data_IF_924039597006
#
_entry.id   IF_924039597006
#
_cell.length_a   1.000
_cell.length_b   1.000
_cell.length_c   1.000
_cell.angle_alpha   90.00
_cell.angle_beta   90.00
_cell.angle_gamma   90.00
#
_symmetry.space_group_name_H-M   'P 1'
#
loop_
_entity.id
_entity.type
_entity.pdbx_description
1 polymer ?
#
# COMPACT_ATOMS: atom_id res chain seq x y z
N UNK A 1 9.54 -65.56 77.10
CA UNK A 1 9.19 -64.91 76.34
C UNK A 1 8.94 -66.19 75.20
N UNK A 2 8.38 -66.47 74.71
CA UNK A 2 8.05 -68.31 73.81
C UNK A 2 8.29 -67.78 72.01
N UNK A 3 9.83 -68.27 71.79
CA UNK A 3 9.46 -68.67 70.69
C UNK A 3 8.57 -68.00 69.56
N UNK A 4 7.08 -68.01 70.17
CA UNK A 4 6.04 -68.12 69.04
C UNK A 4 5.43 -66.73 68.99
N UNK A 5 6.30 -65.64 70.54
CA UNK A 5 5.29 -64.62 70.41
C UNK A 5 6.52 -63.74 69.51
N UNK A 6 7.90 -64.33 69.72
CA UNK A 6 8.72 -63.38 69.05
C UNK A 6 8.65 -63.23 67.01
N UNK A 7 8.15 -64.53 66.60
CA UNK A 7 7.78 -65.15 65.38
C UNK A 7 6.56 -64.15 65.02
N UNK A 8 5.57 -63.52 66.01
CA UNK A 8 4.47 -62.99 66.11
C UNK A 8 4.87 -61.26 65.43
N UNK A 9 4.87 -60.97 66.29
CA UNK A 9 6.04 -59.62 66.40
C UNK A 9 6.98 -59.30 65.68
N UNK A 10 7.77 -60.40 65.09
CA UNK A 10 8.79 -60.10 63.62
C UNK A 10 7.55 -60.22 62.35
N UNK A 11 6.48 -60.75 62.38
CA UNK A 11 5.37 -60.72 61.05
C UNK A 11 4.72 -59.56 60.99
N UNK A 12 4.43 -58.66 62.11
CA UNK A 12 3.84 -57.94 62.35
C UNK A 12 4.27 -56.98 61.88
N UNK A 13 5.92 -56.67 61.98
CA UNK A 13 6.68 -55.46 61.20
C UNK A 13 6.99 -55.82 60.37
N UNK A 14 7.42 -56.89 60.07
CA UNK A 14 7.51 -57.29 58.16
C UNK A 14 6.34 -56.82 57.61
N UNK A 15 5.11 -56.98 57.99
CA UNK A 15 4.07 -56.53 57.22
C UNK A 15 3.85 -55.48 56.92
N UNK A 16 3.76 -54.30 58.13
CA UNK A 16 4.02 -53.13 58.69
C UNK A 16 4.85 -52.53 57.37
N UNK A 17 6.43 -53.08 57.41
CA UNK A 17 7.34 -52.69 56.13
C UNK A 17 6.63 -52.69 54.93
N UNK A 18 6.20 -53.68 54.22
CA UNK A 18 5.50 -54.46 53.43
C UNK A 18 4.42 -53.20 53.05
N UNK A 19 3.84 -52.98 54.02
CA UNK A 19 2.38 -51.74 53.19
C UNK A 19 3.33 -50.59 53.34
N UNK A 20 4.25 -49.88 54.09
CA UNK A 20 5.25 -48.93 53.87
C UNK A 20 5.78 -49.07 52.47
N UNK A 21 6.47 -49.78 52.30
CA UNK A 21 7.36 -50.00 50.68
C UNK A 21 6.43 -49.46 49.75
N UNK A 22 5.16 -50.32 50.00
CA UNK A 22 4.21 -50.20 48.77
C UNK A 22 3.52 -48.94 48.29
N UNK A 23 3.15 -48.25 50.17
CA UNK A 23 3.01 -46.67 50.01
C UNK A 23 4.20 -46.05 48.86
N UNK A 24 5.30 -46.43 49.25
CA UNK A 24 6.28 -45.14 48.89
C UNK A 24 6.63 -45.62 47.13
N UNK A 25 6.36 -46.73 47.17
CA UNK A 25 6.32 -46.98 45.75
C UNK A 25 5.01 -47.00 44.90
N UNK A 26 3.98 -46.50 45.40
CA UNK A 26 2.83 -45.42 44.61
C UNK A 26 3.20 -44.16 44.32
N UNK A 27 3.58 -43.54 45.64
CA UNK A 27 3.62 -42.05 45.51
C UNK A 27 5.46 -41.80 44.72
N UNK A 28 6.26 -42.82 44.54
CA UNK A 28 7.23 -42.19 43.49
C UNK A 28 6.35 -42.43 42.20
N UNK A 29 5.27 -43.32 42.03
CA UNK A 29 4.81 -43.63 40.16
C UNK A 29 4.27 -42.29 40.57
N UNK A 30 3.17 -41.55 40.96
CA UNK A 30 2.86 -40.63 40.81
C UNK A 30 3.84 -39.56 40.62
N UNK A 31 4.96 -39.45 41.26
CA UNK A 31 6.12 -38.37 41.16
C UNK A 31 6.82 -38.36 39.85
N UNK A 32 6.80 -39.76 39.27
CA UNK A 32 7.43 -39.70 38.09
C UNK A 32 6.07 -39.30 36.95
N UNK A 33 4.69 -39.55 37.12
CA UNK A 33 3.64 -39.00 35.79
C UNK A 33 3.48 -37.84 36.14
N UNK A 34 3.98 -36.95 37.49
CA UNK A 34 4.37 -35.78 37.55
C UNK A 34 5.18 -35.22 36.49
N UNK A 35 6.43 -35.80 36.95
CA UNK A 35 7.83 -35.27 36.24
C UNK A 35 7.02 -35.41 34.92
N UNK A 36 6.84 -36.41 34.30
CA UNK A 36 6.77 -36.23 32.76
C UNK A 36 5.73 -35.54 31.81
N UNK A 37 4.59 -35.00 33.10
CA UNK A 37 4.22 -33.92 32.24
C UNK A 37 4.42 -32.45 32.18
N UNK A 38 5.07 -32.22 33.31
CA UNK A 38 6.43 -31.30 33.22
C UNK A 38 7.18 -31.30 32.21
N UNK A 39 7.67 -32.10 32.47
CA UNK A 39 8.92 -32.26 31.36
C UNK A 39 8.06 -32.23 29.91
N UNK A 40 6.73 -32.53 29.09
CA UNK A 40 6.50 -32.22 27.89
C UNK A 40 6.26 -31.24 28.08
N UNK A 41 5.40 -29.98 28.76
CA UNK A 41 5.17 -28.71 29.17
C UNK A 41 5.81 -28.39 28.85
N UNK A 42 7.19 -27.85 29.11
CA UNK A 42 8.25 -27.15 29.49
C UNK A 42 9.07 -27.24 28.05
N UNK A 43 9.19 -28.78 27.34
CA UNK A 43 9.44 -28.92 26.17
C UNK A 43 8.40 -28.14 24.67
N UNK A 44 7.05 -28.34 25.06
CA UNK A 44 6.12 -27.36 24.52
C UNK A 44 6.26 -26.06 24.63
N UNK A 45 6.53 -25.18 25.54
CA UNK A 45 6.86 -24.08 25.54
C UNK A 45 7.82 -23.75 25.15
N UNK A 46 9.57 -24.50 24.75
CA UNK A 46 10.34 -24.11 24.67
C UNK A 46 10.18 -24.11 22.97
N UNK A 47 10.18 -25.26 22.64
CA UNK A 47 9.12 -24.89 20.89
C UNK A 47 8.72 -23.87 20.52
N UNK A 48 7.70 -23.57 21.35
CA UNK A 48 6.75 -22.36 20.77
C UNK A 48 7.70 -20.82 21.17
N UNK A 49 8.54 -20.78 22.29
CA UNK A 49 9.26 -19.80 22.21
C UNK A 49 10.45 -19.96 21.00
N UNK A 50 10.77 -20.76 20.55
CA UNK A 50 11.68 -21.10 19.49
C UNK A 50 11.04 -20.75 18.64
N UNK A 51 10.11 -21.06 17.85
CA UNK A 51 9.11 -20.34 16.66
C UNK A 51 8.91 -19.00 16.59
N UNK A 52 8.59 -18.32 17.69
CA UNK A 52 8.24 -16.93 17.87
C UNK A 52 9.47 -16.28 18.11
N UNK A 53 10.50 -16.65 17.68
CA UNK A 53 11.97 -15.94 18.43
C UNK A 53 12.43 -15.54 16.20
N UNK A 54 12.08 -17.34 15.97
CA UNK A 54 12.34 -17.30 14.63
C UNK A 54 11.78 -16.06 13.18
N UNK A 55 10.89 -15.86 14.14
CA UNK A 55 9.10 -15.24 13.16
C UNK A 55 9.60 -13.68 14.15
N UNK A 56 10.30 -13.50 14.66
CA UNK A 56 10.41 -11.82 15.06
C UNK A 56 12.16 -11.70 14.54
N UNK A 57 12.63 -12.91 14.41
CA UNK A 57 14.61 -12.47 13.54
C UNK A 57 13.69 -11.84 11.89
N UNK A 58 12.74 -12.84 11.33
CA UNK A 58 12.45 -12.66 10.00
C UNK A 58 11.80 -10.91 9.86
N UNK A 59 10.82 -10.63 10.79
CA UNK A 59 10.34 -9.19 10.99
C UNK A 59 11.11 -8.03 11.41
N UNK A 60 12.52 -8.70 12.27
CA UNK A 60 13.43 -7.58 12.11
C UNK A 60 14.81 -7.19 10.87
N UNK A 61 15.08 -8.23 10.61
CA UNK A 61 15.25 -8.54 8.67
C UNK A 61 14.66 -7.96 7.73
N UNK A 62 13.50 -7.85 7.88
CA UNK A 62 12.42 -7.18 6.84
C UNK A 62 12.69 -5.57 7.16
N UNK A 63 12.24 -5.31 8.51
CA UNK A 63 12.02 -3.67 8.56
C UNK A 63 13.91 -3.23 8.65
N UNK A 64 14.40 -3.94 8.64
CA UNK A 64 16.61 -3.31 8.67
C UNK A 64 16.45 -3.26 6.82
N UNK A 65 15.87 -4.41 6.32
CA UNK A 65 16.22 -4.21 4.83
C UNK A 65 15.16 -2.71 4.01
N UNK A 66 14.09 -2.71 4.66
CA UNK A 66 12.99 -1.73 4.50
C UNK A 66 13.92 -0.22 4.94
N UNK A 67 14.37 -0.13 5.92
CA UNK A 67 15.08 0.94 6.27
C UNK A 67 16.53 1.46 5.61
N UNK A 68 17.46 0.08 5.78
CA UNK A 68 18.19 0.36 3.94
C UNK A 68 17.75 0.54 2.29
N UNK A 69 16.61 0.49 2.20
CA UNK A 69 16.04 1.10 1.07
C UNK A 69 15.86 2.82 1.13
N UNK A 70 14.95 3.22 2.83
CA UNK A 70 14.62 4.20 2.59
C UNK A 70 16.01 5.44 2.31
N UNK A 71 17.44 4.34 3.64
CA UNK A 71 18.68 5.33 3.73
C UNK A 71 19.09 5.48 2.12
N UNK A 72 18.89 4.50 1.26
CA UNK A 72 19.35 4.56 0.11
C UNK A 72 18.83 5.36 -1.16
N UNK A 73 17.41 5.97 -0.89
CA UNK A 73 16.44 6.92 -1.40
C UNK A 73 16.61 8.02 -1.12
N UNK A 74 16.75 8.49 0.75
CA UNK A 74 17.76 9.37 0.56
C UNK A 74 19.13 10.34 0.66
N UNK A 75 19.83 9.05 0.33
CA UNK A 75 20.97 9.33 -0.25
C UNK A 75 21.30 9.93 -1.69
N UNK A 76 19.92 9.49 -2.23
CA UNK A 76 20.08 9.46 -3.99
C UNK A 76 19.48 10.93 -3.93
N UNK A 77 18.20 10.85 -3.09
CA UNK A 77 17.91 12.92 -3.41
C UNK A 77 19.30 13.89 -2.76
N UNK A 78 19.93 13.07 -1.72
CA UNK A 78 20.91 14.04 -1.50
C UNK A 78 21.85 14.46 -2.48
N UNK A 79 22.03 12.95 -2.69
CA UNK A 79 23.15 12.87 -4.34
C UNK A 79 22.81 14.36 -5.25
N UNK A 80 21.26 13.95 -5.61
CA UNK A 80 20.75 14.60 -6.48
C UNK A 80 20.83 16.46 -6.36
N UNK A 81 20.84 16.66 -4.75
CA UNK A 81 20.37 17.98 -4.17
C UNK A 81 21.89 18.26 -4.12
N UNK A 82 23.00 17.84 -3.87
CA UNK A 82 24.64 17.73 -3.81
C UNK A 82 25.17 18.26 -4.86
N UNK A 83 25.27 17.28 -6.44
CA UNK A 83 25.18 17.48 -7.48
C UNK A 83 25.69 18.43 -8.20
N UNK A 84 25.17 19.34 -7.67
CA UNK A 84 24.76 20.89 -7.86
C UNK A 84 23.49 20.86 -9.43
N UNK A 85 22.95 22.33 -9.12
CA UNK A 85 22.11 22.70 -10.29
C UNK A 85 23.15 22.76 -11.44
N UNK A 86 23.33 22.23 -12.41
CA UNK A 86 23.34 22.47 -13.75
C UNK A 86 21.76 23.11 -14.26
N UNK A 87 21.76 24.44 -14.39
CA UNK A 87 20.64 25.37 -14.41
C UNK A 87 19.88 24.62 -15.90
N UNK A 88 20.21 24.08 -16.18
CA UNK A 88 19.51 23.41 -17.85
C UNK A 88 18.81 21.91 -17.39
N UNK A 89 19.29 21.08 -16.63
CA UNK A 89 18.47 19.87 -16.46
C UNK A 89 17.72 20.18 -15.42
N UNK A 90 17.70 20.55 -13.86
CA UNK A 90 16.42 20.35 -13.20
C UNK A 90 15.82 21.44 -13.24
N UNK A 91 14.38 21.01 -13.91
CA UNK A 91 13.18 21.90 -13.60
C UNK A 91 12.59 20.63 -12.96
N UNK A 92 13.20 20.33 -12.10
CA UNK A 92 12.54 19.60 -10.91
C UNK A 92 12.01 20.43 -9.69
N UNK A 93 12.50 21.97 -9.76
CA UNK A 93 12.13 22.59 -8.47
C UNK A 93 11.43 23.74 -8.94
N UNK A 94 10.89 23.74 -10.15
CA UNK A 94 9.43 24.46 -10.26
C UNK A 94 9.22 23.12 -11.24
N UNK A 95 8.38 22.34 -10.77
CA UNK A 95 7.29 21.17 -11.26
C UNK A 95 6.28 22.41 -11.60
N UNK A 96 5.85 22.18 -13.15
CA UNK A 96 5.09 23.22 -14.17
C UNK A 96 3.70 23.02 -13.45
N UNK A 97 3.32 23.47 -12.64
CA UNK A 97 1.90 22.99 -12.30
C UNK A 97 0.71 23.15 -13.31
N UNK A 98 0.57 22.07 -13.49
CA UNK A 98 -0.92 22.04 -14.57
C UNK A 98 -2.02 22.75 -13.59
N UNK A 99 -2.72 23.20 -14.32
CA UNK A 99 -3.97 24.85 -13.12
C UNK A 99 -5.03 23.23 -13.57
N UNK A 100 -5.60 23.52 -12.20
CA UNK A 100 -6.90 22.73 -11.74
C UNK A 100 -7.76 22.70 -13.19
N UNK A 101 -8.38 21.51 -13.40
CA UNK A 101 -9.25 21.32 -14.00
C UNK A 101 -10.39 20.92 -13.47
N UNK A 102 -11.80 21.82 -13.40
CA UNK A 102 -13.01 21.03 -12.91
C UNK A 102 -13.97 20.04 -13.65
N UNK A 103 -13.69 20.29 -14.93
CA UNK A 103 -14.58 19.70 -16.23
C UNK A 103 -14.90 20.65 -16.70
N UNK A 104 -14.98 21.82 -17.11
CA UNK A 104 -15.30 22.26 -18.00
C UNK A 104 -15.16 22.69 -19.00
N UNK A 105 -15.81 22.16 -20.32
CA UNK A 105 -15.60 21.03 -21.54
C UNK A 105 -15.01 22.42 -22.50
N UNK A 106 -15.72 24.24 -21.85
CA UNK A 106 -15.12 25.25 -22.85
C UNK A 106 -13.76 25.52 -22.73
N UNK A 107 -13.40 25.09 -21.09
CA UNK A 107 -11.99 25.45 -20.76
C UNK A 107 -11.14 24.59 -21.01
N UNK A 108 -11.30 22.96 -21.31
CA UNK A 108 -10.97 22.06 -21.73
C UNK A 108 -9.70 22.35 -22.78
N UNK A 109 -10.20 22.70 -23.94
CA UNK A 109 -9.24 23.04 -25.15
C UNK A 109 -7.84 23.86 -24.64
N UNK A 110 -8.45 24.86 -24.01
CA UNK A 110 -7.02 25.79 -23.02
C UNK A 110 -6.29 24.79 -22.44
N UNK A 111 -6.63 24.17 -21.21
CA UNK A 111 -6.13 23.43 -20.45
C UNK A 111 -5.29 22.66 -20.74
N UNK A 112 -5.78 21.76 -22.11
CA UNK A 112 -5.47 20.30 -22.61
C UNK A 112 -4.09 20.94 -23.73
N UNK A 113 -4.08 22.25 -23.83
CA UNK A 113 -2.98 22.92 -24.76
C UNK A 113 -1.75 23.03 -24.11
N UNK A 114 -2.26 23.40 -22.63
CA UNK A 114 -1.32 23.45 -21.82
C UNK A 114 -0.56 22.81 -21.77
N UNK A 115 -1.31 21.27 -21.16
CA UNK A 115 -0.82 20.41 -20.88
C UNK A 115 0.34 19.38 -22.01
N UNK A 116 -0.15 19.59 -23.25
CA UNK A 116 0.49 19.01 -24.68
C UNK A 116 1.98 20.19 -24.60
N UNK A 117 1.92 21.11 -24.53
CA UNK A 117 3.18 22.04 -24.03
C UNK A 117 4.35 22.26 -23.23
N UNK A 118 3.61 21.80 -22.24
CA UNK A 118 4.44 21.28 -20.93
C UNK A 118 5.06 19.80 -21.29
N UNK A 119 4.27 19.19 -21.90
CA UNK A 119 5.08 17.35 -22.31
C UNK A 119 6.73 17.31 -23.41
N UNK A 120 5.60 18.40 -24.54
CA UNK A 120 6.65 18.44 -25.58
C UNK A 120 7.55 19.35 -25.16
N UNK A 121 7.75 20.51 -24.21
CA UNK A 121 9.08 21.18 -23.60
C UNK A 121 9.84 20.36 -23.16
N UNK A 122 9.33 18.94 -22.69
CA UNK A 122 9.98 18.11 -21.40
C UNK A 122 9.57 16.65 -21.98
N UNK A 123 10.31 15.97 -23.31
CA UNK A 123 9.71 15.19 -23.35
C UNK A 123 10.35 13.75 -22.88
N UNK A 124 11.36 13.77 -21.76
CA UNK A 124 12.06 12.67 -20.84
C UNK A 124 11.18 12.72 -20.09
N UNK A 125 9.83 13.17 -19.59
CA UNK A 125 9.04 13.07 -18.64
C UNK A 125 8.40 11.48 -18.67
N UNK A 126 8.56 10.86 -17.73
CA UNK A 126 8.30 8.99 -17.59
C UNK A 126 6.85 9.48 -17.68
N UNK A 127 6.21 7.88 -18.04
CA UNK A 127 4.89 8.14 -18.75
C UNK A 127 3.62 8.13 -17.44
N UNK A 128 3.98 7.68 -16.27
CA UNK A 128 3.48 7.56 -14.88
C UNK A 128 3.22 8.93 -14.35
N UNK A 129 4.49 9.81 -14.76
CA UNK A 129 4.41 11.27 -13.83
C UNK A 129 3.91 11.83 -14.63
N UNK A 130 3.73 11.87 -16.16
CA UNK A 130 2.07 12.37 -17.02
C UNK A 130 1.38 12.19 -16.27
N UNK A 131 0.92 10.86 -16.09
CA UNK A 131 -0.58 10.65 -15.34
C UNK A 131 -0.46 11.18 -14.51
N UNK A 132 0.16 10.67 -13.15
CA UNK A 132 0.17 11.73 -12.46
C UNK A 132 0.13 12.79 -12.19
N UNK A 133 0.30 14.02 -12.85
CA UNK A 133 0.61 15.21 -12.94
C UNK A 133 -0.78 15.94 -13.70
N UNK A 134 -1.38 14.67 -14.68
CA UNK A 134 -2.73 15.41 -15.19
C UNK A 134 -3.82 14.85 -13.99
N UNK A 135 -3.79 13.62 -13.56
CA UNK A 135 -4.57 13.43 -12.22
C UNK A 135 -4.55 14.05 -11.04
N UNK A 136 -3.50 14.53 -10.73
CA UNK A 136 -2.96 15.44 -9.54
C UNK A 136 -3.97 17.07 -10.00
N UNK A 137 -4.17 17.32 -10.88
CA UNK A 137 -4.87 18.63 -11.73
C UNK A 137 -6.13 18.08 -11.84
N UNK A 138 -6.96 17.17 -11.87
CA UNK A 138 -8.47 16.96 -12.22
C UNK A 138 -8.81 16.96 -10.47
N UNK A 139 -10.04 18.00 -10.15
CA UNK A 139 -10.57 18.36 -9.45
C UNK A 139 -12.26 18.26 -9.98
N UNK A 140 -13.26 18.19 -9.11
CA UNK A 140 -14.77 18.24 -9.12
C UNK A 140 -14.92 17.30 -10.01
N UNK A 141 -16.27 17.56 -10.85
CA UNK A 141 -16.71 16.67 -11.87
C UNK A 141 -15.67 16.18 -12.66
N UNK A 142 -14.53 16.36 -13.58
CA UNK A 142 -13.47 15.79 -13.82
C UNK A 142 -12.98 15.09 -12.73
N UNK A 143 -12.39 15.16 -11.60
CA UNK A 143 -12.05 14.16 -10.62
C UNK A 143 -13.41 12.83 -10.59
N UNK A 144 -14.52 13.40 -10.42
CA UNK A 144 -15.70 12.02 -10.17
C UNK A 144 -14.98 11.58 -11.86
N UNK A 145 -15.24 11.72 -12.74
CA UNK A 145 -14.83 10.77 -14.01
C UNK A 145 -14.01 10.44 -14.16
N UNK A 146 -12.50 10.37 -13.72
CA UNK A 146 -11.65 9.62 -13.80
C UNK A 146 -11.65 8.57 -12.59
N UNK A 147 -12.35 8.77 -11.75
CA UNK A 147 -12.44 7.80 -10.72
C UNK A 147 -13.71 6.71 -11.08
N UNK A 148 -14.42 7.38 -12.32
CA UNK A 148 -15.35 6.22 -12.55
C UNK A 148 -14.65 5.08 -14.28
N UNK A 149 -14.10 5.91 -14.93
CA UNK A 149 -13.39 5.86 -15.68
C UNK A 149 -12.68 4.32 -15.78
N UNK A 150 -12.75 2.80 -16.37
CA UNK A 150 -11.83 2.02 -16.82
C UNK A 150 -10.80 1.93 -16.65
N UNK A 151 -9.93 1.06 -15.94
CA UNK A 151 -8.55 1.18 -15.90
C UNK A 151 -7.68 1.09 -17.50
N UNK A 152 -8.44 0.71 -18.29
CA UNK A 152 -7.93 0.23 -19.59
C UNK A 152 -7.81 1.46 -20.63
N UNK A 153 -8.63 2.36 -19.65
CA UNK A 153 -8.68 3.60 -20.81
C UNK A 153 -7.38 4.77 -19.92
N UNK A 154 -7.02 4.48 -18.82
CA UNK A 154 -6.00 5.12 -18.34
C UNK A 154 -4.87 4.61 -17.99
N UNK A 155 -4.25 3.27 -18.61
CA UNK A 155 -3.28 2.36 -18.65
C UNK A 155 -2.17 3.31 -18.56
N UNK A 156 -1.92 4.09 -19.66
CA UNK A 156 -0.63 4.61 -20.01
C UNK A 156 -1.29 5.83 -20.72
N UNK A 157 -0.23 6.94 -20.93
CA UNK A 157 -0.69 8.38 -21.44
C UNK A 157 -1.31 8.23 -22.41
N UNK A 158 -1.15 8.08 -23.74
CA UNK A 158 -1.86 7.71 -24.82
C UNK A 158 -3.21 7.45 -24.47
N UNK A 159 -3.50 6.71 -24.35
CA UNK A 159 -4.67 5.81 -23.45
C UNK A 159 -5.66 6.90 -22.48
N UNK A 160 -4.72 7.47 -21.51
CA UNK A 160 -5.78 8.43 -20.78
C UNK A 160 -5.99 9.70 -21.37
N UNK A 161 -4.51 10.19 -22.39
CA UNK A 161 -5.24 11.52 -22.99
C UNK A 161 -6.72 11.14 -24.30
N UNK A 162 -6.61 10.17 -24.65
CA UNK A 162 -7.48 10.07 -26.10
C UNK A 162 -8.53 9.72 -24.78
N UNK A 163 -8.97 9.49 -24.00
CA UNK A 163 -9.97 9.35 -22.77
C UNK A 163 -10.45 10.42 -22.59
N UNK A 164 -10.01 11.20 -21.83
CA UNK A 164 -9.88 12.98 -21.59
C UNK A 164 -10.31 13.66 -22.78
N UNK A 165 -10.03 13.54 -24.13
CA UNK A 165 -10.38 14.50 -25.05
C UNK A 165 -11.89 13.49 -25.35
N UNK A 166 -12.12 12.61 -25.34
CA UNK A 166 -13.61 11.86 -25.54
C UNK A 166 -14.49 12.40 -24.86
N UNK A 167 -13.83 12.73 -23.36
CA UNK A 167 -14.78 13.14 -22.21
C UNK A 167 -15.08 14.33 -22.41
N UNK A 168 -14.01 15.43 -22.65
CA UNK A 168 -14.43 16.63 -22.38
C UNK A 168 -14.18 17.52 -23.62
N UNK A 169 -13.63 16.86 -24.96
CA UNK A 169 -13.36 17.81 -26.53
C UNK A 169 -14.82 17.77 -26.98
N UNK A 170 -15.84 17.50 -26.76
CA UNK A 170 -17.20 17.19 -27.27
C UNK A 170 -17.61 18.50 -27.42
N UNK A 171 -17.81 18.55 -29.34
CA UNK A 171 -17.81 20.24 -29.69
C UNK A 171 -19.28 20.39 -30.04
N UNK A 172 -20.25 19.52 -29.49
CA UNK A 172 -21.72 19.86 -29.81
C UNK A 172 -21.89 19.59 -28.30
N UNK A 173 -22.40 20.75 -27.57
CA UNK A 173 -22.83 21.35 -26.32
C UNK A 173 -23.76 22.83 -26.63
N UNK A 174 -25.11 22.61 -25.83
CA UNK A 174 -26.20 23.68 -25.87
C UNK A 174 -25.26 25.42 -25.62
N UNK A 175 -23.89 25.23 -24.30
CA UNK A 175 -23.29 26.26 -23.95
C UNK A 175 -22.46 26.60 -25.11
N UNK A 176 -21.64 25.47 -25.71
CA UNK A 176 -20.94 25.88 -27.32
C UNK A 176 -22.06 26.76 -28.06
N UNK A 177 -22.54 26.43 -28.49
CA UNK A 177 -23.91 26.71 -29.22
C UNK A 177 -24.29 28.30 -29.08
N UNK A 178 -25.04 28.20 -27.80
CA UNK A 178 -25.01 29.99 -26.85
C UNK A 178 -24.07 30.75 -27.08
N UNK A 179 -22.82 30.37 -26.71
CA UNK A 179 -21.46 31.44 -26.64
C UNK A 179 -21.58 32.12 -28.05
N UNK A 180 -21.46 31.07 -29.15
CA UNK A 180 -21.33 31.25 -30.65
C UNK A 180 -22.56 32.19 -31.16
N UNK A 181 -23.42 32.02 -30.64
CA UNK A 181 -24.88 32.95 -30.76
C UNK A 181 -24.57 34.21 -30.06
N UNK A 182 -24.16 34.07 -29.01
CA UNK A 182 -24.53 35.46 -28.64
C UNK A 182 -22.93 35.93 -28.60
N UNK A 183 -21.97 35.78 -29.41
CA UNK A 183 -20.95 36.55 -29.73
C UNK A 183 -20.62 36.42 -31.42
N UNK A 184 -21.47 36.02 -32.01
CA UNK A 184 -21.38 36.33 -33.56
C UNK A 184 -22.73 37.65 -34.14
N UNK A 185 -21.69 38.34 -33.98
CA UNK A 185 -22.48 40.16 -34.49
C UNK A 185 -22.74 40.29 -36.15
N UNK A 186 -23.60 40.21 -37.06
CA UNK A 186 -23.99 40.32 -38.36
C UNK A 186 -23.25 41.48 -38.27
N UNK A 187 -22.64 41.47 -39.64
CA UNK A 187 -22.09 42.11 -40.26
C UNK A 187 -23.02 42.99 -40.98
N UNK A 188 -22.67 43.83 -41.58
CA UNK A 188 -23.97 44.37 -42.67
C UNK A 188 -23.99 44.50 -44.02
N UNK A 189 -22.49 43.82 -44.33
CA UNK A 189 -21.95 43.08 -45.97
C UNK A 189 -22.16 41.91 -45.69
N UNK A 190 -22.97 40.75 -44.91
CA UNK A 190 -23.12 39.62 -44.91
C UNK A 190 -24.95 38.90 -45.57
N UNK A 191 -24.64 38.03 -46.40
CA UNK A 191 -25.94 37.66 -47.05
C UNK A 191 -26.71 37.26 -45.68
N UNK A 192 -27.86 37.34 -45.54
CA UNK A 192 -28.69 36.39 -44.52
C UNK A 192 -29.10 35.09 -45.02
N UNK A 193 -28.92 34.87 -46.33
CA UNK A 193 -28.71 33.22 -46.80
C UNK A 193 -27.30 32.46 -46.34
N UNK A 194 -26.25 33.18 -46.00
CA UNK A 194 -25.50 32.19 -45.67
C UNK A 194 -25.49 32.12 -43.75
N UNK A 195 -26.20 32.65 -43.31
CA UNK A 195 -26.58 32.66 -42.26
C UNK A 195 -27.53 31.11 -41.33
N UNK A 196 -28.16 31.14 -42.09
CA UNK A 196 -29.72 30.41 -42.01
C UNK A 196 -29.50 28.36 -42.29
N UNK A 197 -27.95 28.40 -43.51
CA UNK A 197 -27.66 27.08 -43.78
C UNK A 197 -26.63 26.28 -42.94
#
# INVERSE_FOLDING_TARGET
>A
MSDYEEMNQAKEELQAKYEELTAKDQELELMRKEMQIQYNLISKEKDELLNKNVENEEKIRYNEFKAELLSKEIELYKEVFKKGLDTNTLNLGRMVQIQNFYGNRIAFRRWFLNIDEIFENNPGTLDYKKRAMVTASLTGEARMWYDSEPDENLKNWETYRASLKRQFEGTKNIGNAIYILENTKLELSSLYSEFIL
#
